data_IF_206095517913
#
_entry.id   IF_206095517913
#
_cell.length_a   1.000
_cell.length_b   1.000
_cell.length_c   1.000
_cell.angle_alpha   90.00
_cell.angle_beta   90.00
_cell.angle_gamma   90.00
#
_symmetry.space_group_name_H-M   'P 1'
#
loop_
_entity.id
_entity.type
_entity.pdbx_description
1 polymer ?
#
# COMPACT_ATOMS: atom_id res chain seq x y z
N UNK A 1 94.25 17.56 -31.18
CA UNK A 1 95.16 16.40 -31.44
C UNK A 1 94.11 15.61 -31.58
N UNK A 2 93.78 15.64 -33.06
CA UNK A 2 94.66 13.72 -33.25
C UNK A 2 94.34 12.85 -33.01
N UNK A 3 93.84 11.62 -33.28
CA UNK A 3 94.64 10.61 -34.44
C UNK A 3 93.12 10.23 -35.02
N UNK A 4 93.34 10.58 -36.79
CA UNK A 4 92.94 9.50 -37.59
C UNK A 4 93.44 7.99 -37.50
N UNK A 5 92.97 6.87 -38.01
CA UNK A 5 93.38 5.98 -38.19
C UNK A 5 92.17 5.22 -39.11
N UNK A 6 92.73 5.67 -40.41
CA UNK A 6 91.68 4.95 -41.94
C UNK A 6 92.62 3.86 -41.74
N UNK A 7 91.98 2.40 -41.70
CA UNK A 7 92.23 0.78 -42.00
C UNK A 7 91.83 0.62 -42.91
N UNK A 8 91.60 0.22 -44.47
CA UNK A 8 91.63 -0.23 -45.79
C UNK A 8 90.49 -1.22 -45.69
N UNK A 9 89.57 -1.74 -46.10
CA UNK A 9 88.85 -2.09 -47.67
C UNK A 9 89.14 -3.96 -47.54
N UNK A 10 87.82 -4.81 -47.35
CA UNK A 10 87.90 -5.96 -48.44
C UNK A 10 86.38 -5.95 -48.56
N UNK A 11 85.78 -6.19 -49.89
CA UNK A 11 84.96 -6.47 -49.74
C UNK A 11 83.98 -7.88 -49.35
N UNK A 12 82.94 -8.19 -49.06
CA UNK A 12 81.90 -9.64 -49.67
C UNK A 12 80.42 -9.60 -49.10
N UNK A 13 79.64 -9.19 -49.84
CA UNK A 13 78.76 -9.88 -50.13
C UNK A 13 77.62 -9.74 -48.71
N UNK A 14 76.25 -9.14 -49.36
CA UNK A 14 74.94 -9.93 -50.02
C UNK A 14 74.18 -9.71 -48.20
N UNK A 15 73.08 -9.24 -47.89
CA UNK A 15 71.84 -9.31 -47.99
C UNK A 15 71.34 -8.51 -46.85
N UNK A 16 70.33 -7.23 -47.76
CA UNK A 16 69.70 -6.40 -46.56
C UNK A 16 68.69 -7.54 -46.61
N UNK A 17 68.29 -8.08 -45.32
CA UNK A 17 67.09 -8.55 -45.05
C UNK A 17 65.99 -7.65 -44.78
N UNK A 18 65.34 -7.08 -45.30
CA UNK A 18 63.89 -6.46 -45.11
C UNK A 18 62.90 -6.97 -44.65
N UNK A 19 62.91 -7.25 -43.07
CA UNK A 19 62.08 -8.04 -42.24
C UNK A 19 60.76 -6.85 -42.39
N UNK A 20 59.71 -7.13 -43.63
CA UNK A 20 58.64 -7.07 -44.05
C UNK A 20 57.66 -7.24 -42.68
N UNK A 21 57.49 -6.57 -41.73
CA UNK A 21 56.41 -6.22 -40.37
C UNK A 21 54.97 -6.70 -41.34
N UNK A 22 54.37 -8.13 -41.39
CA UNK A 22 53.30 -8.84 -41.33
C UNK A 22 52.04 -7.50 -41.20
N UNK A 23 52.00 -6.88 -42.22
CA UNK A 23 50.32 -6.12 -42.31
C UNK A 23 48.92 -6.94 -42.19
N UNK A 24 48.55 -6.64 -40.79
CA UNK A 24 47.35 -7.67 -40.62
C UNK A 24 45.82 -7.67 -41.26
N UNK A 25 46.02 -9.08 -41.45
CA UNK A 25 44.70 -9.28 -42.63
C UNK A 25 43.54 -8.45 -41.76
N UNK A 26 42.29 -8.26 -42.89
CA UNK A 26 41.33 -7.28 -42.45
C UNK A 26 40.54 -8.42 -41.76
N UNK A 27 40.33 -9.75 -41.54
CA UNK A 27 39.87 -10.31 -40.61
C UNK A 27 40.53 -10.47 -39.37
N UNK A 28 41.89 -10.32 -39.49
CA UNK A 28 42.01 -9.95 -37.89
C UNK A 28 42.02 -8.61 -37.06
N UNK A 29 41.74 -7.53 -37.67
CA UNK A 29 40.97 -6.55 -37.41
C UNK A 29 39.54 -6.90 -37.01
N UNK A 30 38.98 -7.54 -37.92
CA UNK A 30 37.61 -7.71 -37.61
C UNK A 30 37.53 -8.65 -35.94
N UNK A 31 38.33 -9.54 -35.92
CA UNK A 31 38.70 -10.13 -34.52
C UNK A 31 38.88 -9.42 -33.60
N UNK A 32 40.13 -8.10 -34.10
CA UNK A 32 40.25 -7.79 -32.54
C UNK A 32 39.04 -6.76 -32.06
N UNK A 33 38.35 -6.65 -32.95
CA UNK A 33 37.18 -5.17 -32.74
C UNK A 33 36.09 -6.19 -32.24
N UNK A 34 35.67 -7.25 -32.49
CA UNK A 34 35.13 -8.39 -31.52
C UNK A 34 35.18 -8.86 -30.06
N UNK A 35 36.67 -8.96 -29.95
CA UNK A 35 37.19 -9.03 -28.96
C UNK A 35 37.15 -7.85 -27.74
N UNK A 36 37.31 -6.55 -28.71
CA UNK A 36 37.32 -5.20 -27.97
C UNK A 36 35.61 -5.07 -27.34
N UNK A 37 34.58 -5.25 -28.37
CA UNK A 37 33.51 -4.85 -27.96
C UNK A 37 32.71 -6.04 -26.99
N UNK A 38 32.92 -7.75 -26.75
CA UNK A 38 32.70 -8.34 -25.73
C UNK A 38 33.29 -7.75 -24.34
N UNK A 39 34.87 -7.16 -24.25
CA UNK A 39 35.41 -6.81 -23.46
C UNK A 39 34.95 -5.89 -22.45
N UNK A 40 34.39 -4.80 -23.46
CA UNK A 40 33.39 -3.63 -23.04
C UNK A 40 31.93 -3.71 -21.83
N UNK A 41 31.75 -4.98 -22.76
CA UNK A 41 30.34 -5.73 -22.73
C UNK A 41 30.62 -6.23 -21.29
N UNK A 42 31.83 -7.08 -20.62
CA UNK A 42 31.96 -7.61 -19.53
C UNK A 42 32.16 -6.61 -18.34
N UNK A 43 32.93 -5.99 -19.17
CA UNK A 43 33.56 -4.25 -17.95
C UNK A 43 32.43 -3.86 -17.39
N UNK A 44 31.54 -3.45 -18.39
CA UNK A 44 30.18 -2.50 -18.11
C UNK A 44 29.10 -3.96 -17.15
N UNK A 45 29.12 -5.14 -17.51
CA UNK A 45 27.70 -6.11 -16.86
C UNK A 45 28.74 -6.20 -15.07
N UNK A 46 30.29 -6.23 -14.95
CA UNK A 46 31.17 -6.42 -13.74
C UNK A 46 30.91 -4.90 -12.68
N UNK A 47 30.97 -3.77 -13.26
CA UNK A 47 30.33 -2.86 -12.60
C UNK A 47 29.08 -2.60 -12.23
N UNK A 48 28.33 -2.86 -13.27
CA UNK A 48 26.86 -3.24 -12.70
C UNK A 48 25.80 -4.23 -11.83
N UNK A 49 27.02 -5.47 -12.12
CA UNK A 49 27.00 -6.26 -10.80
C UNK A 49 27.57 -5.78 -10.01
N UNK A 50 28.63 -5.72 -9.75
CA UNK A 50 29.23 -4.74 -7.84
C UNK A 50 28.17 -3.46 -7.13
N UNK A 51 28.01 -2.88 -8.24
CA UNK A 51 26.70 -1.89 -7.77
C UNK A 51 25.38 -2.59 -7.40
N UNK A 52 24.83 -3.02 -7.79
CA UNK A 52 23.60 -3.91 -7.76
C UNK A 52 23.97 -5.32 -6.64
N UNK A 53 25.19 -5.73 -6.69
CA UNK A 53 25.80 -6.15 -4.65
C UNK A 53 25.79 -5.32 -3.71
N UNK A 54 26.20 -4.01 -4.04
CA UNK A 54 26.53 -3.35 -2.99
C UNK A 54 25.63 -2.79 -2.15
N UNK A 55 24.55 -2.45 -3.43
CA UNK A 55 22.94 -2.04 -3.13
C UNK A 55 22.19 -3.22 -2.13
N UNK A 56 22.24 -4.11 -2.45
CA UNK A 56 21.25 -5.27 -1.99
C UNK A 56 22.10 -5.43 -0.56
N UNK A 57 23.72 -5.12 -0.48
CA UNK A 57 24.42 -5.67 0.97
C UNK A 57 24.23 -4.73 1.56
N UNK A 58 23.90 -2.97 1.55
CA UNK A 58 23.43 -1.73 2.35
C UNK A 58 22.25 -1.85 2.23
N UNK A 59 20.99 -2.70 1.91
CA UNK A 59 19.80 -2.88 2.13
C UNK A 59 19.34 -3.90 3.25
N UNK A 60 20.16 -4.66 2.72
CA UNK A 60 20.43 -6.44 4.18
C UNK A 60 20.90 -5.93 5.32
N UNK A 61 22.11 -5.10 5.42
CA UNK A 61 22.16 -4.44 6.92
C UNK A 61 21.08 -3.67 7.47
N UNK A 62 20.80 -3.11 6.49
CA UNK A 62 18.97 -1.86 6.76
C UNK A 62 18.16 -2.99 7.49
N UNK A 63 18.04 -4.28 7.36
CA UNK A 63 17.24 -4.78 7.34
C UNK A 63 17.52 -5.55 8.50
N UNK A 64 18.97 -6.25 8.16
CA UNK A 64 19.28 -6.95 10.02
C UNK A 64 19.43 -5.76 11.27
N UNK A 65 19.68 -4.92 11.00
CA UNK A 65 19.36 -3.67 11.99
C UNK A 65 18.02 -3.17 12.62
N UNK A 66 17.10 -3.21 11.65
CA UNK A 66 15.60 -3.31 12.25
C UNK A 66 15.43 -4.45 12.49
N UNK A 67 15.41 -6.00 12.32
CA UNK A 67 15.50 -7.03 13.08
C UNK A 67 16.03 -6.79 14.22
N UNK A 68 17.50 -6.43 14.23
CA UNK A 68 17.69 -6.71 16.04
C UNK A 68 17.67 -6.12 16.75
N UNK A 69 16.62 -4.67 16.23
CA UNK A 69 15.88 -3.38 17.07
C UNK A 69 15.04 -4.62 17.64
N UNK A 70 13.74 -4.95 16.79
CA UNK A 70 12.81 -5.59 17.14
C UNK A 70 12.65 -6.94 17.87
N UNK A 71 14.24 -7.58 17.96
CA UNK A 71 14.27 -8.78 19.01
C UNK A 71 14.66 -8.40 20.12
N UNK A 72 15.42 -7.21 20.43
CA UNK A 72 15.74 -6.95 21.59
C UNK A 72 14.27 -6.20 22.37
N UNK A 73 13.69 -5.75 21.91
CA UNK A 73 12.16 -5.19 22.33
C UNK A 73 11.28 -6.79 22.80
N UNK A 74 11.51 -7.74 21.50
CA UNK A 74 10.40 -9.27 22.28
C UNK A 74 11.14 -9.59 23.14
N UNK A 75 12.08 -9.68 23.55
CA UNK A 75 12.52 -10.51 24.42
C UNK A 75 12.15 -10.23 26.52
N UNK A 76 11.46 -8.97 26.34
CA UNK A 76 11.27 -7.80 27.50
C UNK A 76 9.80 -7.67 28.15
N UNK A 77 8.85 -8.59 27.20
CA UNK A 77 7.33 -8.77 27.64
C UNK A 77 6.91 -9.36 27.88
N UNK A 78 6.70 -10.16 28.28
CA UNK A 78 5.62 -11.34 29.23
C UNK A 78 5.07 -10.27 29.88
N UNK A 79 3.60 -10.66 29.13
CA UNK A 79 2.09 -9.94 29.44
C UNK A 79 2.08 -8.89 29.46
N UNK A 80 0.62 -8.60 28.26
CA UNK A 80 0.08 -7.30 27.72
C UNK A 80 -0.29 -6.31 28.79
N UNK A 81 -0.77 -4.86 28.38
CA UNK A 81 -1.48 -4.57 27.41
C UNK A 81 -1.02 -2.80 26.99
N UNK A 82 -1.54 -2.77 26.00
CA UNK A 82 -2.22 -1.16 25.12
C UNK A 82 -0.76 -0.14 24.83
N UNK A 83 -1.47 0.98 24.38
CA UNK A 83 -0.52 2.08 24.18
C UNK A 83 0.55 2.12 23.49
N UNK A 84 0.81 2.76 22.32
CA UNK A 84 1.31 3.80 21.28
C UNK A 84 0.82 3.38 20.03
N UNK A 85 -0.03 4.67 19.92
CA UNK A 85 -0.06 5.29 18.94
C UNK A 85 0.80 6.51 18.77
N UNK A 86 0.83 7.30 17.78
CA UNK A 86 1.42 8.94 17.70
C UNK A 86 3.29 8.54 17.38
N UNK A 87 3.12 8.35 16.46
CA UNK A 87 4.21 9.10 15.31
C UNK A 87 3.96 8.86 13.38
N UNK A 88 3.07 7.46 12.87
CA UNK A 88 3.36 7.18 11.44
C UNK A 88 2.38 8.19 10.63
N UNK A 89 1.84 9.22 11.44
CA UNK A 89 0.83 9.93 10.38
C UNK A 89 1.20 11.16 9.43
N UNK A 90 2.77 11.64 9.43
CA UNK A 90 3.10 12.22 9.04
C UNK A 90 4.02 11.88 7.40
N UNK A 91 4.67 10.46 7.59
CA UNK A 91 5.32 10.06 6.32
C UNK A 91 4.37 9.29 5.28
N UNK A 92 3.31 9.41 5.53
CA UNK A 92 2.58 8.80 4.63
C UNK A 92 1.83 9.96 3.25
N UNK A 93 1.95 10.96 3.99
CA UNK A 93 1.33 12.18 3.11
C UNK A 93 2.41 12.51 2.20
N UNK A 94 3.63 12.08 2.33
CA UNK A 94 5.07 12.47 1.10
C UNK A 94 5.01 11.06 -0.02
N UNK A 95 4.57 10.18 0.39
CA UNK A 95 4.98 9.09 -0.08
C UNK A 95 4.20 8.89 -1.58
N UNK A 96 2.73 9.47 -1.73
CA UNK A 96 1.68 9.13 -2.74
C UNK A 96 1.69 10.62 -3.86
N UNK A 97 2.37 11.22 -4.17
CA UNK A 97 2.73 12.88 -4.53
C UNK A 97 3.47 12.46 -5.66
N UNK A 98 4.18 11.36 -5.32
CA UNK A 98 5.24 11.07 -6.78
C UNK A 98 4.40 10.07 -8.39
N UNK A 99 3.95 11.18 -9.48
CA UNK A 99 4.15 10.60 -10.20
C UNK A 99 2.93 8.98 -10.86
N UNK A 100 1.76 10.05 -11.59
CA UNK A 100 0.70 9.34 -11.97
C UNK A 100 -0.29 8.03 -11.54
N UNK A 101 -0.57 8.42 -9.94
CA UNK A 101 -2.04 8.00 -9.65
C UNK A 101 -3.04 8.58 -10.10
N UNK A 102 -4.06 7.90 -11.26
CA UNK A 102 -5.56 8.80 -10.97
C UNK A 102 -5.89 8.77 -9.80
N UNK A 103 -6.49 9.89 -9.47
CA UNK A 103 -6.96 10.35 -7.87
C UNK A 103 -7.86 8.89 -7.27
N UNK A 104 -7.16 8.19 -6.73
CA UNK A 104 -7.98 7.34 -5.85
C UNK A 104 -8.66 7.47 -4.46
N UNK A 105 -9.86 7.18 -4.39
CA UNK A 105 -10.60 7.72 -3.19
C UNK A 105 -10.13 6.57 -2.13
N UNK A 106 -9.78 7.19 -0.84
CA UNK A 106 -8.97 6.87 0.44
C UNK A 106 -9.45 4.69 0.74
N UNK A 107 -11.01 5.03 0.59
CA UNK A 107 -11.33 3.53 0.58
C UNK A 107 -10.40 2.26 -0.54
N UNK A 108 -10.47 3.25 -1.72
CA UNK A 108 -9.58 1.71 -3.02
C UNK A 108 -8.05 1.82 -2.36
N UNK A 109 -7.49 3.00 -1.57
CA UNK A 109 -6.21 2.80 -0.95
C UNK A 109 -5.88 1.52 -0.56
N UNK A 110 -7.04 1.56 0.79
CA UNK A 110 -7.17 0.27 1.75
C UNK A 110 -7.53 -0.62 1.44
N UNK A 111 -8.41 -0.78 0.41
CA UNK A 111 -8.85 -2.11 -0.24
C UNK A 111 -7.57 -2.68 -1.25
N UNK A 112 -6.80 -2.70 -1.80
CA UNK A 112 -5.46 -2.62 -2.61
C UNK A 112 -4.53 -2.87 -1.81
N UNK A 113 -4.16 -1.96 -0.40
CA UNK A 113 -3.38 -2.86 0.37
C UNK A 113 -3.81 -3.96 1.38
N UNK A 114 -4.77 -4.16 1.86
CA UNK A 114 -5.76 -4.71 2.54
C UNK A 114 -5.32 -6.44 1.63
N UNK A 115 -5.18 -6.39 0.33
CA UNK A 115 -5.26 -7.62 -0.40
C UNK A 115 -3.91 -8.12 -0.62
N UNK A 116 -2.65 -7.28 -0.73
CA UNK A 116 -1.33 -7.09 -0.59
C UNK A 116 -1.02 -7.97 0.60
N UNK A 117 -1.47 -6.77 1.89
CA UNK A 117 -0.71 -7.26 3.03
C UNK A 117 -1.41 -8.83 4.16
N UNK A 118 -2.78 -8.67 3.75
CA UNK A 118 -3.65 -9.30 4.04
C UNK A 118 -3.54 -9.75 5.84
N UNK A 119 -4.07 -8.32 6.27
CA UNK A 119 -4.55 -8.73 7.86
C UNK A 119 -4.84 -9.88 8.16
N UNK A 120 -4.06 -9.99 9.34
CA UNK A 120 -4.79 -11.57 10.34
C UNK A 120 -6.08 -10.99 11.26
N UNK A 121 -7.05 -10.86 10.19
CA UNK A 121 -8.22 -10.65 10.76
C UNK A 121 -9.22 -11.68 11.41
N UNK A 122 -8.37 -13.15 10.71
CA UNK A 122 -9.35 -14.79 11.98
C UNK A 122 -9.16 -14.48 12.89
N UNK A 123 -8.12 -13.77 14.02
CA UNK A 123 -8.41 -13.35 15.35
C UNK A 123 -9.21 -12.73 15.81
N UNK A 124 -10.28 -12.41 15.17
CA UNK A 124 -11.17 -11.14 15.85
C UNK A 124 -12.05 -12.30 16.00
N UNK A 125 -12.02 -13.58 15.23
CA UNK A 125 -13.48 -14.50 15.31
C UNK A 125 -13.69 -15.99 15.61
N UNK A 126 -14.32 -16.66 16.62
CA UNK A 126 -13.90 -18.11 16.67
C UNK A 126 -14.50 -18.68 15.78
N UNK A 127 -15.57 -18.46 14.89
CA UNK A 127 -16.06 -19.09 13.91
C UNK A 127 -15.27 -18.74 12.48
N UNK A 128 -14.83 -17.83 12.09
CA UNK A 128 -13.91 -17.51 10.88
C UNK A 128 -14.38 -16.49 10.11
N UNK A 129 -16.14 -15.92 10.68
CA UNK A 129 -16.23 -14.72 9.81
C UNK A 129 -15.82 -13.44 10.26
N UNK A 130 -15.87 -12.33 9.38
CA UNK A 130 -15.40 -10.90 9.90
C UNK A 130 -16.36 -9.91 9.11
N UNK A 131 -16.44 -9.28 9.80
CA UNK A 131 -17.72 -8.12 9.39
C UNK A 131 -16.24 -7.10 8.81
N UNK A 132 -16.14 -6.34 7.63
CA UNK A 132 -15.39 -5.42 7.11
C UNK A 132 -16.40 -4.17 6.79
N UNK A 133 -16.17 -3.29 7.74
CA UNK A 133 -16.79 -1.75 7.23
C UNK A 133 -15.42 -0.82 6.94
N UNK A 134 -15.82 0.31 6.08
CA UNK A 134 -15.04 1.07 4.89
C UNK A 134 -15.52 2.10 5.20
N UNK A 135 -15.29 3.59 5.24
CA UNK A 135 -15.60 4.94 5.85
C UNK A 135 -14.50 5.64 5.07
N UNK A 136 -15.05 6.72 4.27
CA UNK A 136 -14.60 7.93 4.17
C UNK A 136 -15.52 9.24 4.23
N UNK A 137 -14.76 10.11 4.00
CA UNK A 137 -15.04 11.37 4.07
C UNK A 137 -15.80 11.79 2.92
N UNK A 138 -17.10 12.08 2.33
CA UNK A 138 -17.59 12.52 1.22
C UNK A 138 -16.94 13.95 0.61
N UNK A 139 -16.45 14.05 -0.65
CA UNK A 139 -15.88 15.18 -1.44
C UNK A 139 -14.59 15.84 -0.73
N UNK A 140 -13.69 14.99 0.25
CA UNK A 140 -12.82 14.90 1.19
C UNK A 140 -11.42 16.00 0.59
N UNK A 141 -11.32 15.61 -0.83
CA UNK A 141 -10.16 16.45 -1.64
C UNK A 141 -11.18 18.05 -1.73
N UNK A 142 -12.01 18.12 -2.34
CA UNK A 142 -12.74 19.68 -1.81
C UNK A 142 -12.61 20.44 -1.03
N UNK A 143 -13.43 19.40 0.10
CA UNK A 143 -13.13 19.85 1.33
C UNK A 143 -11.61 20.37 1.86
N UNK A 144 -10.92 19.47 1.56
CA UNK A 144 -9.58 19.93 2.09
C UNK A 144 -9.11 21.65 1.27
N UNK A 145 -9.38 21.98 -0.20
CA UNK A 145 -9.20 22.24 -0.92
C UNK A 145 -9.64 23.88 -0.39
N UNK A 146 -11.12 23.71 -0.04
CA UNK A 146 -11.85 25.25 0.55
C UNK A 146 -11.08 25.31 1.88
N UNK A 147 -10.82 24.51 2.77
CA UNK A 147 -10.60 24.71 3.96
C UNK A 147 -8.88 25.46 4.25
N UNK A 148 -7.45 24.85 3.09
CA UNK A 148 -6.64 24.52 3.49
C UNK A 148 -6.39 23.47 4.43
N UNK A 149 -4.57 23.03 4.03
CA UNK A 149 -3.92 21.70 4.46
C UNK A 149 -4.01 22.17 6.32
N UNK A 150 -3.98 22.73 6.54
CA UNK A 150 -3.69 23.57 7.91
C UNK A 150 -5.11 22.94 8.76
N UNK A 151 -6.06 23.79 8.51
CA UNK A 151 -7.42 23.26 9.01
C UNK A 151 -7.99 22.18 8.72
N UNK A 152 -7.69 21.26 7.40
CA UNK A 152 -7.93 19.88 7.27
C UNK A 152 -7.19 18.82 8.21
N UNK A 153 -6.09 19.17 8.33
CA UNK A 153 -5.14 18.40 9.33
C UNK A 153 -5.88 18.04 10.71
N UNK A 154 -6.25 19.38 11.28
CA UNK A 154 -6.78 19.39 12.34
C UNK A 154 -8.23 18.98 12.44
N UNK A 155 -9.12 18.66 11.32
CA UNK A 155 -10.38 18.51 11.44
C UNK A 155 -10.21 16.79 11.38
N UNK A 156 -8.67 16.37 10.67
CA UNK A 156 -8.61 14.52 10.54
C UNK A 156 -8.28 14.20 11.71
N UNK A 157 -7.41 14.91 12.12
CA UNK A 157 -7.33 14.40 13.59
C UNK A 157 -8.04 14.30 14.45
N UNK A 158 -9.57 14.96 15.05
CA UNK A 158 -10.30 15.07 15.14
C UNK A 158 -11.32 13.74 14.93
N UNK A 159 -11.50 14.00 13.87
CA UNK A 159 -12.06 12.77 12.83
C UNK A 159 -11.54 11.44 13.44
N UNK A 160 -10.41 11.17 13.00
CA UNK A 160 -9.63 10.03 13.35
C UNK A 160 -10.18 9.59 14.90
N UNK A 161 -10.15 10.32 16.22
CA UNK A 161 -10.09 9.96 16.95
C UNK A 161 -11.36 9.80 17.78
N UNK A 162 -12.57 10.47 16.94
CA UNK A 162 -13.60 10.06 16.89
C UNK A 162 -13.90 8.52 16.78
N UNK A 163 -13.62 8.31 15.49
CA UNK A 163 -14.03 6.68 14.57
C UNK A 163 -13.28 5.85 15.73
N UNK A 164 -11.99 5.95 16.09
CA UNK A 164 -11.07 4.90 16.91
C UNK A 164 -12.04 5.07 17.96
N UNK A 165 -12.11 6.32 18.39
CA UNK A 165 -13.51 6.08 19.94
C UNK A 165 -14.45 4.74 20.12
N UNK A 166 -15.34 5.98 18.55
CA UNK A 166 -16.66 4.72 18.49
C UNK A 166 -16.29 3.17 18.39
N UNK A 167 -15.64 3.17 17.33
CA UNK A 167 -14.72 1.42 16.74
C UNK A 167 -14.26 0.65 17.85
N UNK A 168 -13.83 0.97 19.00
CA UNK A 168 -13.33 0.57 20.67
C UNK A 168 -14.25 0.58 21.13
N UNK A 169 -14.79 1.18 21.43
CA UNK A 169 -16.52 1.06 22.31
C UNK A 169 -17.51 -0.20 22.15
N UNK A 170 -17.87 -0.49 20.62
CA UNK A 170 -18.08 -1.08 19.62
C UNK A 170 -17.40 -2.48 19.75
N UNK A 171 -16.26 -2.68 20.65
CA UNK A 171 -15.49 -4.22 20.26
C UNK A 171 -14.77 -4.45 18.97
N UNK A 172 -14.97 -3.47 18.13
CA UNK A 172 -14.16 -3.02 16.67
C UNK A 172 -13.01 -2.67 16.61
N UNK A 173 -12.37 -3.32 15.55
CA UNK A 173 -10.69 -2.67 15.29
C UNK A 173 -10.55 -2.09 14.22
N UNK A 174 -9.78 -0.84 14.37
CA UNK A 174 -9.21 -0.41 13.38
C UNK A 174 -8.19 -1.25 12.68
N UNK A 175 -8.64 -1.46 11.56
CA UNK A 175 -7.23 -2.58 10.60
C UNK A 175 -6.16 -1.58 10.01
N UNK A 176 -6.96 -0.38 9.24
CA UNK A 176 -5.56 0.70 9.04
C UNK A 176 -6.75 1.75 8.68
N UNK A 177 -5.80 3.04 8.80
CA UNK A 177 -6.55 4.38 8.54
C UNK A 177 -5.62 4.92 6.92
N UNK A 178 -6.31 5.81 5.97
CA UNK A 178 -5.51 6.29 5.29
C UNK A 178 -6.07 7.83 5.10
N UNK A 179 -5.25 8.43 5.38
CA UNK A 179 -6.05 9.99 5.45
C UNK A 179 -7.20 10.12 6.05
N UNK A 180 -8.40 10.18 5.37
CA UNK A 180 -10.01 10.56 6.06
C UNK A 180 -10.83 9.07 5.80
N UNK A 181 -9.93 8.21 4.89
CA UNK A 181 -10.51 6.41 4.79
C UNK A 181 -10.08 5.56 6.02
N UNK A 182 -11.48 4.72 6.72
CA UNK A 182 -11.23 3.90 7.25
C UNK A 182 -11.31 2.15 6.76
N UNK A 183 -10.59 1.52 7.29
CA UNK A 183 -10.83 -0.30 7.00
C UNK A 183 -10.61 -0.66 8.82
N UNK A 184 -12.11 -0.76 9.06
CA UNK A 184 -12.48 -1.54 10.66
C UNK A 184 -12.85 -2.67 10.66
N UNK A 185 -12.90 -3.67 11.28
CA UNK A 185 -13.36 -5.28 11.68
C UNK A 185 -13.76 -5.16 12.86
N UNK A 186 -15.06 -6.03 13.14
CA UNK A 186 -16.03 -6.77 13.60
C UNK A 186 -16.06 -7.71 13.64
N UNK A 187 -16.13 -8.61 14.86
CA UNK A 187 -16.40 -9.64 15.07
C UNK A 187 -17.93 -10.29 15.15
N UNK A 188 -18.94 -8.82 15.07
CA UNK A 188 -20.37 -9.05 15.00
C UNK A 188 -21.11 -7.58 14.56
N UNK A 189 -21.81 -8.51 13.33
CA UNK A 189 -22.49 -7.48 12.16
C UNK A 189 -23.34 -6.42 13.06
N UNK A 190 -24.11 -6.75 14.53
CA UNK A 190 -24.66 -5.60 15.15
C UNK A 190 -23.81 -4.58 15.40
N UNK A 191 -22.69 -5.04 16.40
CA UNK A 191 -21.66 -3.83 16.83
C UNK A 191 -21.45 -3.25 15.99
N UNK A 192 -21.05 -3.59 14.19
CA UNK A 192 -20.77 -2.77 13.12
C UNK A 192 -21.56 -1.83 13.12
N UNK A 193 -22.94 -2.30 12.80
CA UNK A 193 -24.09 -1.28 12.24
C UNK A 193 -24.22 0.02 13.67
N UNK A 194 -24.15 -1.01 14.42
CA UNK A 194 -24.30 0.15 15.80
C UNK A 194 -23.07 1.32 15.75
N UNK A 195 -21.87 1.11 15.72
CA UNK A 195 -20.49 1.71 15.74
C UNK A 195 -21.02 2.61 14.38
N UNK A 196 -21.25 2.39 12.89
CA UNK A 196 -21.27 3.32 12.22
C UNK A 196 -22.68 4.14 12.49
N UNK A 197 -24.02 3.90 12.97
CA UNK A 197 -25.14 4.82 13.21
C UNK A 197 -24.35 5.81 14.26
N UNK A 198 -24.01 5.22 15.26
CA UNK A 198 -23.66 6.35 16.30
C UNK A 198 -22.39 7.23 15.80
N UNK A 199 -21.25 6.63 14.51
CA UNK A 199 -20.63 7.88 14.00
C UNK A 199 -21.28 9.09 13.41
N UNK A 200 -22.37 8.16 12.77
CA UNK A 200 -22.90 9.44 12.06
C UNK A 200 -24.26 10.20 12.62
N UNK A 201 -24.07 9.79 13.79
CA UNK A 201 -24.94 10.83 14.57
C UNK A 201 -24.30 12.06 15.68
N UNK A 202 -22.90 11.30 15.98
CA UNK A 202 -21.52 12.25 16.39
C UNK A 202 -21.49 13.25 15.89
N UNK A 203 -21.69 13.10 14.39
CA UNK A 203 -21.55 13.86 13.17
C UNK A 203 -22.07 14.99 12.85
N UNK A 204 -23.63 14.62 13.34
CA UNK A 204 -24.90 14.87 13.03
C UNK A 204 -25.15 15.73 13.66
N UNK A 205 -25.02 15.27 14.94
CA UNK A 205 -24.99 16.32 16.59
C UNK A 205 -24.66 17.78 16.87
N UNK A 206 -23.41 17.75 15.99
CA UNK A 206 -22.53 19.46 15.87
C UNK A 206 -21.92 19.51 14.46
N UNK A 207 -22.59 19.42 13.48
CA UNK A 207 -21.97 19.68 12.43
C UNK A 207 -21.41 20.91 11.84
N UNK A 208 -21.38 21.82 12.87
CA UNK A 208 -20.10 23.39 12.82
C UNK A 208 -19.10 22.57 13.12
N UNK A 209 -19.24 21.84 14.45
CA UNK A 209 -17.67 21.49 15.04
C UNK A 209 -16.86 20.70 14.26
N UNK A 210 -17.74 19.77 13.28
CA UNK A 210 -17.14 19.17 11.83
C UNK A 210 -17.24 19.40 10.50
N UNK A 211 -17.24 20.83 10.90
CA UNK A 211 -17.06 21.41 9.36
C UNK A 211 -18.32 21.06 8.12
N UNK A 212 -19.26 20.45 8.45
CA UNK A 212 -20.48 19.72 7.72
C UNK A 212 -19.37 18.62 7.08
N UNK A 213 -18.46 18.48 7.18
CA UNK A 213 -18.47 16.98 6.61
C UNK A 213 -19.55 15.62 6.71
N UNK A 214 -19.88 15.33 5.57
CA UNK A 214 -20.04 13.74 5.59
C UNK A 214 -19.98 13.12 5.37
N UNK A 215 -19.72 11.30 5.91
CA UNK A 215 -19.28 10.39 5.75
C UNK A 215 -20.05 9.29 5.59
N UNK A 216 -19.63 8.61 4.42
CA UNK A 216 -19.98 7.67 3.97
C UNK A 216 -19.18 6.03 4.34
N UNK A 217 -20.49 5.28 4.47
CA UNK A 217 -20.22 3.90 5.26
C UNK A 217 -20.82 2.73 4.32
N UNK A 218 -19.86 1.91 4.39
CA UNK A 218 -20.24 0.39 3.74
C UNK A 218 -20.00 -0.88 4.59
N UNK A 219 -20.70 -1.95 5.01
CA UNK A 219 -20.87 -2.79 5.84
C UNK A 219 -20.83 -3.91 4.72
N UNK A 220 -19.76 -5.02 5.28
CA UNK A 220 -20.28 -6.30 4.42
C UNK A 220 -19.28 -7.40 5.14
N UNK A 221 -19.86 -8.21 5.31
CA UNK A 221 -19.60 -9.61 5.82
C UNK A 221 -19.29 -10.98 4.76
N UNK A 222 -17.72 -11.38 5.83
CA UNK A 222 -17.84 -12.87 4.50
C UNK A 222 -17.19 -13.42 5.70
N UNK A 223 -16.28 -14.58 5.31
CA UNK A 223 -16.00 -15.95 5.82
C UNK A 223 -13.89 -15.30 5.84
N UNK A 224 -13.58 -15.42 6.99
CA UNK A 224 -11.76 -15.13 6.75
C UNK A 224 -11.18 -16.72 7.48
N UNK A 225 -11.43 -17.85 6.33
CA UNK A 225 -10.61 -18.73 5.74
C UNK A 225 -9.39 -19.00 5.91
N UNK A 226 -8.91 -19.08 6.84
CA UNK A 226 -7.32 -19.49 6.72
C UNK A 226 -6.82 -20.66 5.57
N UNK A 227 -7.40 -20.99 4.73
CA UNK A 227 -7.49 -21.96 3.98
C UNK A 227 -7.32 -21.56 2.31
N UNK A 228 -7.79 -20.26 2.20
CA UNK A 228 -8.13 -19.82 0.63
C UNK A 228 -8.16 -18.08 0.84
N UNK A 229 -6.47 -18.10 0.24
CA UNK A 229 -6.13 -16.48 0.18
C UNK A 229 -7.46 -15.93 -0.82
N UNK A 230 -8.06 -16.60 -1.81
CA UNK A 230 -8.96 -15.78 -2.31
C UNK A 230 -10.31 -14.98 -1.79
N UNK A 231 -10.68 -15.92 -0.72
CA UNK A 231 -12.01 -15.35 -0.73
C UNK A 231 -12.17 -13.82 0.58
N UNK A 232 -10.95 -13.77 1.00
CA UNK A 232 -10.64 -12.40 2.05
C UNK A 232 -10.51 -11.41 1.43
N UNK A 233 -10.31 -11.63 0.27
CA UNK A 233 -9.58 -10.68 -1.24
C UNK A 233 -11.03 -10.46 -1.29
N UNK A 234 -11.72 -10.93 -2.21
CA UNK A 234 -12.96 -10.95 -2.62
C UNK A 234 -14.10 -9.99 -1.62
N UNK A 235 -13.98 -10.57 -0.23
CA UNK A 235 -14.77 -9.93 1.00
C UNK A 235 -14.73 -8.24 1.46
N UNK A 236 -13.19 -8.28 1.24
CA UNK A 236 -12.57 -6.96 1.26
C UNK A 236 -13.06 -5.84 0.23
N UNK A 237 -12.96 -6.58 -1.04
CA UNK A 237 -12.95 -5.59 -2.09
C UNK A 237 -15.10 -5.19 -1.96
N UNK A 238 -15.50 -6.06 -1.89
CA UNK A 238 -16.84 -6.20 -1.56
C UNK A 238 -17.33 -5.32 -0.78
N UNK A 239 -16.61 -5.34 0.45
CA UNK A 239 -17.31 -4.09 1.37
C UNK A 239 -16.81 -2.54 1.00
N UNK A 240 -15.13 -2.51 0.20
CA UNK A 240 -14.66 -1.13 -0.08
C UNK A 240 -15.97 -0.77 -1.37
N UNK A 241 -16.65 -1.83 -2.61
CA UNK A 241 -17.65 -0.92 -3.24
C UNK A 241 -19.10 -1.21 -2.51
N UNK A 242 -19.66 -1.73 -1.45
CA UNK A 242 -20.72 -1.59 -0.88
C UNK A 242 -20.23 0.21 -0.31
N UNK A 243 -19.37 0.77 0.42
CA UNK A 243 -19.03 2.13 0.93
C UNK A 243 -19.35 2.99 0.23
N UNK A 244 -18.34 2.51 -1.30
CA UNK A 244 -18.40 3.18 -2.82
C UNK A 244 -19.77 3.50 -2.73
N UNK A 245 -20.84 2.76 -2.62
CA UNK A 245 -22.47 3.01 -3.43
C UNK A 245 -23.14 3.95 -2.18
N UNK A 246 -22.14 4.27 -1.33
CA UNK A 246 -23.29 5.08 -0.43
C UNK A 246 -22.71 6.35 -0.44
N UNK A 247 -24.20 7.31 0.07
CA UNK A 247 -23.95 8.79 -0.36
C UNK A 247 -23.10 9.16 1.08
N UNK A 248 -22.97 10.52 1.40
CA UNK A 248 -21.83 11.15 2.31
C UNK A 248 -23.81 11.09 3.63
N UNK A 249 -23.23 10.79 4.59
CA UNK A 249 -24.37 10.35 5.95
C UNK A 249 -24.95 9.33 5.62
N UNK A 250 -24.95 8.52 4.76
CA UNK A 250 -25.56 7.21 4.54
C UNK A 250 -24.91 6.09 5.14
N UNK A 251 -25.12 4.98 5.80
CA UNK A 251 -24.70 3.84 6.13
C UNK A 251 -25.20 2.78 4.99
N UNK A 252 -24.48 1.96 4.37
CA UNK A 252 -24.85 1.08 3.13
C UNK A 252 -24.85 -0.68 3.49
N UNK A 253 -25.49 -1.23 4.13
CA UNK A 253 -25.16 -3.17 3.96
C UNK A 253 -25.40 -3.74 3.26
N UNK A 254 -24.36 -4.95 2.46
CA UNK A 254 -24.46 -5.69 1.78
C UNK A 254 -25.85 -6.71 2.26
N UNK A 255 -26.38 -7.65 1.17
CA UNK A 255 -27.37 -8.61 1.87
C UNK A 255 -27.15 -9.74 2.94
N UNK A 256 -25.77 -10.47 3.12
CA UNK A 256 -25.23 -11.23 4.33
C UNK A 256 -25.06 -10.67 5.46
N UNK A 257 -25.00 -9.19 5.68
CA UNK A 257 -25.07 -8.37 6.91
C UNK A 257 -26.69 -8.00 6.82
N UNK A 258 -27.52 -7.68 5.96
CA UNK A 258 -29.25 -7.63 6.13
C UNK A 258 -29.63 -8.88 6.81
N UNK A 259 -28.98 -10.28 6.50
CA UNK A 259 -29.62 -11.22 6.70
C UNK A 259 -29.25 -11.44 8.23
N UNK A 260 -27.91 -11.31 8.90
CA UNK A 260 -27.28 -11.35 10.46
C UNK A 260 -28.14 -10.60 10.96
N UNK A 261 -28.07 -9.09 10.41
CA UNK A 261 -29.02 -8.48 11.54
C UNK A 261 -30.39 -8.37 11.90
N UNK A 262 -31.19 -9.11 10.66
CA UNK A 262 -32.63 -9.21 10.75
C UNK A 262 -33.54 -9.38 12.04
N UNK A 263 -32.89 -9.64 13.03
CA UNK A 263 -33.99 -10.01 14.17
C UNK A 263 -33.07 -8.91 15.32
N UNK A 264 -32.60 -7.76 14.90
CA UNK A 264 -32.59 -6.04 15.81
C UNK A 264 -34.00 -5.54 15.38
N UNK A 265 -34.76 -5.72 16.29
CA UNK A 265 -35.45 -4.57 16.40
C UNK A 265 -35.46 -3.05 16.29
N UNK A 266 -34.31 -2.98 16.68
CA UNK A 266 -33.50 -1.62 17.46
C UNK A 266 -33.08 -1.07 15.70
N UNK A 267 -33.08 -2.09 15.13
CA UNK A 267 -32.25 -1.59 13.39
C UNK A 267 -33.07 -1.50 12.87
N UNK A 268 -33.49 -0.36 12.12
CA UNK A 268 -34.50 -0.21 10.45
C UNK A 268 -33.23 -0.22 9.09
N UNK A 269 -34.04 -1.03 8.33
CA UNK A 269 -33.28 -0.77 6.73
C UNK A 269 -34.47 0.11 6.01
N UNK A 270 -33.99 0.53 5.32
CA UNK A 270 -34.56 1.51 4.24
C UNK A 270 -34.94 0.53 2.64
N UNK A 271 -35.25 1.34 1.91
CA UNK A 271 -35.32 0.24 0.58
C UNK A 271 -34.25 -0.05 -0.21
N UNK A 272 -34.65 -1.27 -0.58
CA UNK A 272 -33.63 -1.58 -1.34
C UNK A 272 -32.65 -1.27 -2.63
N UNK A 273 -31.55 -1.21 -3.12
CA UNK A 273 -30.81 -0.98 -3.87
C UNK A 273 -30.69 -2.11 -4.67
N UNK A 274 -30.71 -2.12 -5.93
CA UNK A 274 -29.91 -3.40 -6.94
C UNK A 274 -28.75 -2.50 -8.04
N UNK A 275 -27.65 -3.05 -7.62
CA UNK A 275 -25.94 -1.90 -8.05
C UNK A 275 -25.78 -2.95 -8.44
N UNK A 276 -24.81 -2.79 -9.55
CA UNK A 276 -23.44 -3.37 -10.12
C UNK A 276 -22.06 -2.84 -9.86
N UNK A 277 -21.57 -3.57 -8.55
CA UNK A 277 -20.45 -3.46 -7.61
C UNK A 277 -19.36 -3.72 -8.84
N UNK A 278 -18.32 -2.57 -8.96
CA UNK A 278 -17.07 -2.85 -10.18
C UNK A 278 -16.40 -3.83 -9.47
N UNK A 279 -15.60 -4.93 -10.76
CA UNK A 279 -14.84 -6.22 -10.88
C UNK A 279 -15.79 -7.13 -10.09
N UNK A 280 -17.36 -7.04 -9.57
CA UNK A 280 -17.74 -8.27 -9.08
C UNK A 280 -19.02 -8.76 -9.81
N UNK A 281 -19.49 -9.94 -9.86
CA UNK A 281 -19.97 -10.72 -11.25
C UNK A 281 -21.38 -10.41 -10.57
N UNK A 282 -22.30 -9.88 -11.59
CA UNK A 282 -23.98 -9.70 -11.22
C UNK A 282 -24.47 -8.20 -10.37
N UNK A 283 -25.70 -8.70 -10.03
CA UNK A 283 -26.52 -7.74 -9.52
C UNK A 283 -26.18 -7.58 -7.84
N UNK A 284 -26.04 -6.95 -7.20
CA UNK A 284 -26.13 -6.73 -5.49
C UNK A 284 -27.09 -6.26 -5.19
N UNK A 285 -27.60 -6.30 -4.06
CA UNK A 285 -28.90 -5.85 -3.35
C UNK A 285 -27.81 -5.39 -2.21
N UNK A 286 -28.19 -3.34 -2.41
CA UNK A 286 -27.63 -2.91 -1.09
C UNK A 286 -28.94 -2.64 -0.11
N UNK A 287 -28.59 -2.51 1.49
CA UNK A 287 -29.71 -1.67 2.18
C UNK A 287 -29.28 -0.52 3.18
N UNK A 288 -29.54 0.85 3.17
CA UNK A 288 -29.56 1.73 3.26
C UNK A 288 -30.13 1.34 5.27
N UNK A 289 -29.23 1.84 5.96
CA UNK A 289 -29.07 2.11 7.33
C UNK A 289 -30.15 3.21 7.47
N UNK A 290 -31.32 3.35 8.26
CA UNK A 290 -31.88 4.16 9.05
C UNK A 290 -31.52 4.74 10.08
N UNK A 291 -31.47 5.99 10.51
CA UNK A 291 -31.13 6.40 11.72
C UNK A 291 -32.40 6.93 12.07
N UNK A 292 -32.82 6.34 13.29
CA UNK A 292 -33.73 6.96 14.12
C UNK A 292 -34.14 8.10 13.76
N UNK A 293 -35.11 8.75 13.65
CA UNK A 293 -35.16 10.43 13.24
C UNK A 293 -35.76 11.01 14.64
#
# INVERSE_FOLDING_TARGET
>A
MCVFLAVTCRECGSAHHNQRVPTPSTLEYILYAVIALEFAGLVTFMVLFIVNRKQLTGARHELARIKQEQGARRRRRGVAPMAIKTVFHTADMLITKGLGATVRNSIEDLAGWAQVERPDLARLTADGRVVIVFSDIEGSTQANEAMGDRAWVRLLDRHNKLVTSRVNAHGGHVVKNQGDGFMMAFADPENAVRCSADLQHALDENPQKWEAIRVRIGIHMGTSVRRGADLFGLDVATAARVANQAEGGEILVSEPVREAISGLDDVRLGTPREVELKGLRGTHTLYPVLADA
#
